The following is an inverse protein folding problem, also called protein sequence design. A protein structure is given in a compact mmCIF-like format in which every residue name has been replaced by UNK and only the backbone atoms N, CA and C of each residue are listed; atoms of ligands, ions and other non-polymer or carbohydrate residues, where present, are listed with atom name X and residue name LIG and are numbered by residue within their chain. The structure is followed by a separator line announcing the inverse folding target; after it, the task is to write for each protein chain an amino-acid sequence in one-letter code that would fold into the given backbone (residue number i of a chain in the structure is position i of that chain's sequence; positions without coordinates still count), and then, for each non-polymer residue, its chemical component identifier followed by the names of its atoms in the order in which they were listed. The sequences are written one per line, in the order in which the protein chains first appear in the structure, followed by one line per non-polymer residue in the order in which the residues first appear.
data_IF_393891546645
#
_entry.id   IF_393891546645
#
_cell.length_a   1.000
_cell.length_b   1.000
_cell.length_c   1.000
_cell.angle_alpha   90.00
_cell.angle_beta   90.00
_cell.angle_gamma   90.00
#
_symmetry.space_group_name_H-M   'P 1'
#
loop_
_entity.id
_entity.type
_entity.pdbx_description
1 polymer ?
#
# COMPACT_ATOMS: atom_id res chain seq x y z
N UNK A 1 5.65 -2.36 -18.97
CA UNK A 1 6.72 -1.51 -18.06
C UNK A 1 6.71 -0.27 -18.43
N UNK A 2 6.07 0.69 -17.79
CA UNK A 2 5.83 1.81 -18.05
C UNK A 2 6.17 2.87 -16.33
N UNK A 3 7.37 4.21 -16.62
CA UNK A 3 7.32 4.75 -15.35
C UNK A 3 5.86 5.77 -15.26
N UNK A 4 5.85 5.54 -13.50
CA UNK A 4 4.95 5.84 -12.97
C UNK A 4 5.56 6.70 -12.05
N UNK A 5 5.09 8.20 -12.29
CA UNK A 5 5.73 9.06 -10.96
C UNK A 5 5.09 9.02 -9.78
N UNK A 6 6.15 8.84 -8.32
CA UNK A 6 5.67 8.89 -7.04
C UNK A 6 6.53 10.62 -6.58
N UNK A 7 5.94 11.07 -6.29
CA UNK A 7 6.48 12.66 -5.86
C UNK A 7 7.59 13.01 -7.16
N UNK A 8 8.77 13.29 -6.76
CA UNK A 8 9.92 13.97 -7.94
C UNK A 8 10.73 12.16 -8.48
N UNK A 9 10.21 11.05 -7.93
CA UNK A 9 10.82 9.61 -8.73
C UNK A 9 9.89 9.14 -9.67
N UNK A 10 10.00 8.93 -10.64
CA UNK A 10 9.81 7.72 -11.91
C UNK A 10 10.40 6.19 -11.41
N UNK A 11 9.41 5.83 -11.01
CA UNK A 11 9.46 4.49 -10.70
C UNK A 11 9.16 3.47 -12.33
N UNK A 12 9.49 2.41 -12.28
CA UNK A 12 9.43 1.53 -13.79
C UNK A 12 8.50 0.22 -12.58
N UNK A 13 7.51 -0.05 -13.43
CA UNK A 13 5.69 -0.52 -12.99
C UNK A 13 5.64 -1.62 -14.05
N UNK A 14 5.31 -2.91 -13.75
CA UNK A 14 4.92 -3.61 -14.78
C UNK A 14 3.57 -3.71 -14.45
N UNK A 15 2.21 -2.64 -14.54
CA UNK A 15 1.02 -2.96 -14.06
C UNK A 15 0.15 -3.54 -14.15
N UNK A 16 0.71 -4.52 -16.00
CA UNK A 16 -0.62 -5.40 -16.02
C UNK A 16 0.05 -6.93 -15.34
N UNK A 17 1.11 -6.96 -15.22
CA UNK A 17 1.91 -8.68 -14.01
C UNK A 17 0.98 -8.11 -13.01
N UNK A 18 1.31 -6.84 -12.27
CA UNK A 18 1.00 -6.80 -10.86
C UNK A 18 -0.99 -6.49 -11.14
N UNK A 19 -1.54 -6.25 -11.82
CA UNK A 19 -3.01 -6.63 -11.93
C UNK A 19 -3.23 -8.17 -11.52
N UNK A 20 -2.67 -9.05 -12.56
CA UNK A 20 -2.35 -10.43 -12.60
C UNK A 20 -2.54 -11.43 -11.17
N UNK A 21 -1.35 -10.58 -10.92
CA UNK A 21 -0.83 -10.97 -9.68
C UNK A 21 -1.67 -10.65 -8.28
N UNK A 22 -2.61 -9.52 -8.30
CA UNK A 22 -3.83 -9.43 -6.94
C UNK A 22 -4.91 -9.86 -7.55
N UNK A 23 -5.26 -10.43 -8.72
CA UNK A 23 -6.47 -11.51 -9.43
C UNK A 23 -6.25 -12.30 -8.42
N UNK A 24 -5.08 -13.10 -7.82
CA UNK A 24 -5.08 -14.29 -7.37
C UNK A 24 -4.70 -14.22 -5.84
N UNK A 25 -5.33 -13.30 -5.24
CA UNK A 25 -4.94 -12.90 -4.41
C UNK A 25 -6.77 -12.90 -3.26
N UNK A 26 -6.47 -13.28 -2.57
CA UNK A 26 -7.71 -13.26 -1.69
C UNK A 26 -7.93 -11.80 -0.72
N UNK A 27 -9.52 -11.60 -0.74
CA UNK A 27 -9.65 -9.98 -0.75
C UNK A 27 -9.08 -10.03 1.54
N UNK A 28 -8.78 -8.81 1.74
CA UNK A 28 -8.75 -8.67 2.92
C UNK A 28 -9.97 -8.99 3.80
N UNK A 29 -10.95 -9.25 3.92
CA UNK A 29 -11.81 -9.70 4.80
C UNK A 29 -12.49 -11.18 4.60
N UNK A 30 -11.64 -11.70 3.46
CA UNK A 30 -11.97 -12.95 3.37
C UNK A 30 -11.22 -14.26 4.41
N UNK A 31 -9.36 -13.34 4.44
CA UNK A 31 -8.44 -13.98 5.37
C UNK A 31 -8.88 -13.70 7.01
N UNK A 32 -9.22 -12.37 7.27
CA UNK A 32 -9.66 -11.74 8.31
C UNK A 32 -10.64 -10.64 8.54
N UNK A 33 -11.61 -10.94 9.55
CA UNK A 33 -12.61 -9.68 9.55
C UNK A 33 -12.32 -9.22 10.98
N UNK A 34 -11.29 -8.98 11.74
CA UNK A 34 -11.17 -8.18 13.04
C UNK A 34 -11.57 -6.59 12.30
N UNK A 35 -11.35 -6.31 13.40
CA UNK A 35 -11.67 -4.19 13.68
C UNK A 35 -10.98 -3.54 12.43
N UNK A 36 -10.28 -4.10 12.36
CA UNK A 36 -8.99 -3.54 12.17
C UNK A 36 -8.43 -3.57 10.29
N UNK A 37 -8.90 -4.87 9.94
CA UNK A 37 -8.78 -5.33 8.79
C UNK A 37 -10.33 -4.62 7.91
N UNK A 38 -11.89 -4.86 8.92
CA UNK A 38 -13.00 -4.33 8.32
C UNK A 38 -12.88 -2.43 8.29
N UNK A 39 -12.16 -1.89 9.58
CA UNK A 39 -11.97 -0.53 9.24
C UNK A 39 -11.09 -0.07 8.18
N UNK A 40 -10.00 -0.78 7.83
CA UNK A 40 -9.57 -0.41 6.56
C UNK A 40 -9.79 -0.86 4.97
N UNK A 41 -10.60 -2.14 5.12
CA UNK A 41 -11.11 -1.96 3.66
C UNK A 41 -12.25 -1.11 3.32
N UNK A 42 -13.23 -0.75 4.57
CA UNK A 42 -14.68 -0.38 3.89
C UNK A 42 -14.36 1.30 4.48
N UNK A 43 -13.26 1.71 5.09
CA UNK A 43 -13.28 3.21 5.42
C UNK A 43 -11.90 3.88 4.79
N UNK A 44 -10.66 3.29 5.33
CA UNK A 44 -9.39 3.59 4.87
C UNK A 44 -8.82 3.63 3.51
N UNK A 45 -8.91 2.42 3.15
CA UNK A 45 -8.77 1.98 2.01
C UNK A 45 -9.14 2.92 0.80
N UNK A 46 -10.01 3.70 0.97
CA UNK A 46 -11.51 4.10 -0.41
C UNK A 46 -10.70 5.79 -0.13
N UNK A 47 -9.92 6.26 0.90
CA UNK A 47 -9.73 8.04 0.92
C UNK A 47 -8.61 8.16 -0.21
N UNK A 48 -8.98 9.54 -0.75
CA UNK A 48 -7.93 9.85 -1.90
C UNK A 48 -6.42 10.10 -1.80
N UNK A 49 -6.33 9.45 -1.23
CA UNK A 49 -4.23 9.99 -0.91
C UNK A 49 -3.82 9.38 -1.96
N UNK A 50 -2.58 10.31 -1.77
CA UNK A 50 -1.67 10.52 -3.09
C UNK A 50 -0.56 9.10 -3.07
N UNK A 51 -0.68 8.78 -2.32
CA UNK A 51 0.21 7.15 -2.11
C UNK A 51 -0.79 6.08 -2.79
N UNK A 52 -2.34 6.03 -2.26
CA UNK A 52 -3.05 4.73 -2.84
C UNK A 52 -3.45 5.23 -4.77
N UNK A 53 -3.66 6.54 -4.82
CA UNK A 53 -3.60 7.22 -6.51
C UNK A 53 -2.46 6.41 -6.69
N UNK A 54 -0.85 6.37 -6.45
CA UNK A 54 0.28 5.95 -7.38
C UNK A 54 0.09 4.21 -6.96
N UNK A 55 -0.09 3.61 -6.18
CA UNK A 55 -0.66 2.28 -6.09
C UNK A 55 -1.58 1.70 -6.79
N UNK A 56 -2.44 2.12 -6.97
CA UNK A 56 -3.23 2.09 -8.36
C UNK A 56 -3.08 2.05 -10.02
N UNK A 57 -2.65 3.17 -9.92
CA UNK A 57 -2.09 3.40 -11.08
C UNK A 57 -0.86 2.23 -11.42
N UNK A 58 -0.31 1.48 -10.28
CA UNK A 58 0.91 0.41 -10.46
C UNK A 58 0.12 -0.64 -10.44
N UNK A 59 -0.91 -0.75 -10.55
CA UNK A 59 -2.13 -2.04 -10.57
C UNK A 59 -2.27 -2.67 -9.59
N UNK A 60 -1.51 -2.38 -8.28
CA UNK A 60 -2.00 -2.86 -6.84
C UNK A 60 -3.46 -2.71 -6.64
N UNK A 61 -4.39 -3.65 -6.01
CA UNK A 61 -5.59 -3.72 -5.76
C UNK A 61 -5.17 -3.44 -3.95
N UNK A 62 -5.46 -2.38 -3.17
CA UNK A 62 -5.56 -2.34 -1.75
C UNK A 62 -6.35 -2.99 -0.76
N UNK A 63 -7.36 -3.40 -1.39
CA UNK A 63 -8.35 -4.39 -1.12
C UNK A 63 -8.36 -5.77 -0.65
N UNK A 64 -6.93 -6.50 -1.75
CA UNK A 64 -6.21 -7.44 -1.72
C UNK A 64 -4.80 -7.97 -0.49
N UNK A 65 -5.03 -9.02 -0.16
CA UNK A 65 -3.99 -9.48 0.74
C UNK A 65 -2.60 -10.08 -0.09
N UNK A 66 -1.49 -9.87 0.26
CA UNK A 66 -0.25 -10.39 -0.10
C UNK A 66 -0.09 -12.29 0.40
N UNK A 67 -0.72 -12.52 0.44
CA UNK A 67 -0.93 -14.11 0.63
C UNK A 67 0.08 -14.63 1.60
N UNK A 68 -0.41 -13.60 3.20
CA UNK A 68 0.21 -14.57 3.80
C UNK A 68 -0.38 -13.60 5.86
N UNK A 69 -0.64 -13.98 6.23
CA UNK A 69 -1.34 -13.62 7.80
C UNK A 69 -0.42 -12.32 8.29
N UNK A 70 -1.28 -11.98 9.08
CA UNK A 70 -2.51 -11.88 8.76
C UNK A 70 -3.51 -10.90 7.58
N UNK A 71 -2.91 -10.27 7.33
CA UNK A 71 -3.02 -9.23 5.97
C UNK A 71 -2.11 -8.05 5.19
N UNK A 72 -0.90 -8.15 5.87
CA UNK A 72 -0.18 -7.09 5.55
C UNK A 72 -1.08 -5.64 6.07
N UNK A 73 -2.23 -5.57 6.95
CA UNK A 73 -2.72 -4.63 7.11
C UNK A 73 -2.93 -4.69 9.06
N UNK A 74 -2.22 -3.28 9.63
CA UNK A 74 -2.51 -3.03 10.48
C UNK A 74 -3.42 -1.98 11.22
N UNK A 75 -4.38 -1.66 11.60
CA UNK A 75 -4.93 -0.58 12.11
C UNK A 75 -5.41 0.16 13.71
N UNK A 76 -5.33 0.78 14.36
CA UNK A 76 -5.91 1.44 15.59
C UNK A 76 -6.51 2.37 15.29
N UNK A 77 -8.11 2.49 16.00
CA UNK A 77 -8.91 2.71 16.37
C UNK A 77 -9.56 3.32 17.66
N UNK A 78 -9.41 4.46 17.84
CA UNK A 78 -9.50 4.45 19.37
C UNK A 78 -10.86 6.53 19.32
N UNK A 79 -12.19 5.29 19.56
CA UNK A 79 -13.14 6.73 19.64
C UNK A 79 -13.74 7.40 18.30
N UNK A 80 -13.84 6.67 17.29
CA UNK A 80 -13.78 6.41 15.97
C UNK A 80 -12.21 7.26 15.49
N UNK A 81 -11.89 7.67 15.86
CA UNK A 81 -10.42 8.35 15.35
C UNK A 81 -9.22 7.08 14.95
N UNK A 82 -8.65 7.22 14.06
CA UNK A 82 -7.73 6.26 13.68
C UNK A 82 -6.48 7.28 14.40
N UNK A 83 -6.01 6.44 15.18
CA UNK A 83 -4.44 6.64 15.87
C UNK A 83 -3.51 6.28 14.83
N UNK A 84 -3.38 5.12 14.38
CA UNK A 84 -2.63 4.44 13.17
C UNK A 84 -2.69 3.52 12.12
N UNK A 85 -2.26 3.61 11.05
CA UNK A 85 -3.02 2.37 10.04
C UNK A 85 -1.08 1.86 9.46
N UNK A 86 -1.38 0.54 9.05
CA UNK A 86 0.06 0.18 8.63
C UNK A 86 -0.35 -0.98 7.82
N UNK A 87 0.18 -0.43 6.37
CA UNK A 87 -0.21 -1.37 4.95
C UNK A 87 0.88 -1.91 4.11
N UNK A 88 1.34 -3.50 3.52
CA UNK A 88 2.22 -3.61 3.32
C UNK A 88 1.50 -4.30 1.74
N UNK A 89 2.11 -3.41 0.67
CA UNK A 89 2.00 -3.77 -0.48
C UNK A 89 3.06 -4.34 -1.77
N UNK A 90 2.99 -5.23 -2.99
CA UNK A 90 3.81 -5.60 -3.60
C UNK A 90 3.23 -4.90 -5.05
N UNK A 91 4.44 -4.42 -5.49
CA UNK A 91 3.94 -4.30 -7.01
C UNK A 91 5.71 -4.80 -7.70
N UNK A 92 5.26 -5.28 -9.50
CA UNK A 92 6.29 -5.61 -10.10
C UNK A 92 7.00 -4.13 -10.87
N UNK A 93 8.22 -4.28 -10.73
CA UNK A 93 8.76 -3.10 -11.56
C UNK A 93 10.50 -2.92 -10.77
N UNK A 94 11.23 -1.69 -11.06
CA UNK A 94 12.44 -1.65 -10.55
C UNK A 94 12.53 0.06 -10.11
N UNK A 95 13.23 -0.02 -8.76
CA UNK A 95 13.57 1.39 -8.40
C UNK A 95 14.71 2.07 -8.65
N UNK A 96 14.48 3.33 -9.09
CA UNK A 96 15.78 3.90 -9.63
C UNK A 96 17.21 4.16 -8.37
N UNK A 97 16.78 2.89 -7.32
CA UNK A 97 17.49 3.09 -5.91
C UNK A 97 17.03 1.79 -5.35
N UNK A 98 18.14 1.35 -4.55
CA UNK A 98 17.84 -0.26 -3.48
C UNK A 98 16.82 0.23 -2.68
N UNK A 99 16.38 1.31 -2.48
CA UNK A 99 14.86 1.79 -1.38
C UNK A 99 14.73 3.26 -1.45
N UNK A 100 13.91 3.76 -1.22
CA UNK A 100 13.07 4.79 -1.30
C UNK A 100 12.50 5.12 -0.07
N UNK A 101 12.69 6.00 0.90
CA UNK A 101 12.16 6.50 1.99
C UNK A 101 11.48 7.80 1.81
N UNK A 102 9.91 7.95 2.12
CA UNK A 102 9.18 9.47 1.89
C UNK A 102 8.51 9.83 2.88
N UNK A 103 8.65 10.32 4.12
CA UNK A 103 7.74 11.16 5.16
C UNK A 103 7.25 12.61 4.30
N UNK A 104 5.56 12.52 4.41
CA UNK A 104 4.67 13.61 4.29
C UNK A 104 3.61 13.33 4.97
N UNK A 105 2.89 15.11 4.97
CA UNK A 105 1.78 15.13 5.33
C UNK A 105 0.53 15.36 4.06
N UNK A 106 -0.18 15.02 4.85
CA UNK A 106 -1.79 14.67 3.67
C UNK A 106 -2.68 14.45 4.91
N UNK A 107 -3.93 15.49 4.37
CA UNK A 107 -4.73 15.68 5.41
C UNK A 107 -4.61 15.64 6.89
N UNK A 108 -4.11 16.09 7.11
CA UNK A 108 -3.65 15.72 8.92
C UNK A 108 -3.55 14.72 9.32
N UNK A 109 -2.46 13.87 7.99
CA UNK A 109 -2.03 12.54 8.83
C UNK A 109 -0.60 12.68 8.02
N UNK A 110 0.34 11.87 9.15
CA UNK A 110 1.84 11.87 8.52
C UNK A 110 1.59 9.99 7.99
N UNK A 111 2.31 10.60 6.73
CA UNK A 111 2.93 9.36 5.71
C UNK A 111 4.26 8.91 5.57
N UNK A 112 4.60 7.89 6.20
CA UNK A 112 6.21 7.10 5.92
C UNK A 112 6.10 6.56 5.16
N UNK A 113 6.21 6.29 3.65
CA UNK A 113 6.13 5.47 2.57
C UNK A 113 7.55 4.98 2.49
N UNK A 114 7.99 3.13 2.74
CA UNK A 114 9.17 3.02 2.24
C UNK A 114 8.88 1.88 1.08
N UNK A 115 9.88 2.30 0.05
CA UNK A 115 9.82 1.41 -1.25
C UNK A 115 11.56 0.39 -1.18
N UNK A 116 11.06 -1.03 -1.16
CA UNK A 116 12.09 -1.66 -1.30
C UNK A 116 12.20 -3.17 -2.15
N UNK A 117 13.60 -3.28 -2.67
CA UNK A 117 13.63 -4.25 -3.37
C UNK A 117 13.47 -5.65 -2.79
N UNK A 118 12.63 -6.47 -3.39
CA UNK A 118 12.29 -8.23 -2.12
C UNK A 118 13.65 -8.46 -3.52
N UNK A 119 12.78 -8.39 -4.54
CA UNK A 119 14.10 -8.79 -5.97
C UNK A 119 14.27 -8.30 -7.21
N UNK A 120 15.10 -8.87 -8.13
CA UNK A 120 15.00 -7.95 -9.67
C UNK A 120 13.72 -7.18 -10.12
N UNK A 121 12.99 -7.84 -9.74
CA UNK A 121 11.73 -7.35 -10.22
C UNK A 121 10.37 -7.35 -9.53
N UNK A 122 10.41 -7.19 -8.16
CA UNK A 122 9.81 -7.30 -7.28
C UNK A 122 9.70 -6.03 -6.32
N UNK A 123 8.43 -5.21 -5.78
CA UNK A 123 8.82 -4.26 -4.84
C UNK A 123 7.88 -4.23 -4.02
N UNK A 124 8.35 -4.35 -2.75
CA UNK A 124 7.14 -4.04 -1.30
C UNK A 124 7.32 -2.51 -1.01
N UNK A 125 6.00 -2.45 -0.49
CA UNK A 125 5.47 -0.70 -0.16
C UNK A 125 5.47 -0.97 0.58
N UNK A 126 5.94 -0.44 2.43
CA UNK A 126 5.38 -0.03 3.73
C UNK A 126 4.86 1.26 3.62
N UNK A 127 3.21 1.03 3.99
CA UNK A 127 2.77 2.66 4.19
C UNK A 127 2.61 2.53 5.52
N UNK A 128 2.93 3.70 6.46
CA UNK A 128 2.58 3.71 7.72
C UNK A 128 2.09 4.84 7.92
N UNK A 129 1.31 5.25 8.34
CA UNK A 129 0.20 6.45 8.61
C UNK A 129 -0.23 6.55 10.18
N UNK A 130 -0.39 7.88 10.43
CA UNK A 130 -0.31 8.09 12.22
C UNK A 130 -1.07 9.37 11.91
N UNK A 131 -2.13 9.66 13.19
CA UNK A 131 -2.33 11.16 13.72
C UNK A 131 -1.02 11.78 14.21
N UNK A 132 -0.56 12.93 14.56
CA UNK A 132 -0.12 13.54 14.97
C UNK A 132 -0.20 14.04 16.88
#
# INVERSE_FOLDING_TARGET
METIRFKEFGILVDSERTREFYKHQNNILEDCSCSDCDYFYNTFSKLPFSVYKFLSLSGVDLQKNLASEPTGVQCAVENNNLIFCDQDCLFFGKLPKEELEFTYIESNLNFKVYFYHISDYEIKVQINLSTN
#
